data_IF_711010189128
#
_entry.id   IF_711010189128
#
_cell.length_a   1.000
_cell.length_b   1.000
_cell.length_c   1.000
_cell.angle_alpha   90.00
_cell.angle_beta   90.00
_cell.angle_gamma   90.00
#
_symmetry.space_group_name_H-M   'P 1'
#
loop_
_entity.id
_entity.type
_entity.pdbx_description
1 polymer ?
#
# COMPACT_ATOMS: atom_id res chain seq x y z
N UNK A 1 -45.49 -20.24 46.84
CA UNK A 1 -43.78 -20.29 46.92
C UNK A 1 -43.43 -19.94 45.87
N UNK A 2 -42.53 -18.84 45.74
CA UNK A 2 -42.01 -18.11 44.58
C UNK A 2 -40.55 -19.10 44.11
N UNK A 3 -40.73 -19.29 42.76
CA UNK A 3 -39.26 -19.89 42.11
C UNK A 3 -38.84 -18.92 41.16
N UNK A 4 -37.47 -18.54 41.66
CA UNK A 4 -37.02 -17.57 40.61
C UNK A 4 -36.46 -18.10 39.40
N UNK A 5 -36.65 -17.62 37.77
CA UNK A 5 -35.77 -17.75 37.32
C UNK A 5 -35.10 -16.26 36.73
N UNK A 6 -34.05 -15.84 36.11
CA UNK A 6 -33.63 -14.45 35.62
C UNK A 6 -33.69 -13.81 34.13
N UNK A 7 -33.75 -12.88 33.96
CA UNK A 7 -33.83 -11.99 33.11
C UNK A 7 -32.93 -12.82 32.33
N UNK A 8 -33.36 -13.35 30.41
CA UNK A 8 -32.36 -13.59 30.05
C UNK A 8 -31.62 -12.12 29.14
N UNK A 9 -30.95 -12.01 29.39
CA UNK A 9 -29.78 -10.62 28.56
C UNK A 9 -29.53 -11.15 27.38
N UNK A 10 -29.82 -10.87 26.12
CA UNK A 10 -29.39 -11.42 24.81
C UNK A 10 -28.41 -10.34 24.63
N UNK A 11 -27.08 -10.69 24.66
CA UNK A 11 -25.79 -10.07 24.35
C UNK A 11 -25.83 -10.25 22.58
N UNK A 12 -26.26 -8.71 22.02
CA UNK A 12 -25.51 -8.44 20.88
C UNK A 12 -24.08 -8.62 20.44
N UNK A 13 -23.85 -9.39 20.48
CA UNK A 13 -22.13 -9.46 19.53
C UNK A 13 -22.06 -8.88 18.33
N UNK A 14 -22.19 -8.25 17.81
CA UNK A 14 -21.47 -7.22 17.12
C UNK A 14 -20.25 -7.63 17.18
N UNK A 15 -19.57 -8.64 15.71
CA UNK A 15 -18.24 -8.76 15.81
C UNK A 15 -18.18 -8.57 14.33
N UNK A 16 -17.60 -6.95 14.50
CA UNK A 16 -17.13 -6.39 13.13
C UNK A 16 -15.44 -7.04 13.28
N UNK A 17 -15.50 -7.29 11.96
CA UNK A 17 -14.43 -7.93 11.73
C UNK A 17 -13.68 -7.23 10.64
N UNK A 18 -13.40 -6.23 11.33
CA UNK A 18 -12.55 -4.94 10.48
C UNK A 18 -11.22 -5.40 10.14
N UNK A 19 -11.09 -6.75 9.38
CA UNK A 19 -9.28 -7.10 9.13
C UNK A 19 -9.20 -6.41 7.50
N UNK A 20 -8.59 -5.34 7.66
CA UNK A 20 -7.64 -4.79 6.39
C UNK A 20 -7.80 -5.31 4.67
N UNK A 21 -8.22 -4.57 4.17
CA UNK A 21 -7.39 -4.47 2.80
C UNK A 21 -5.70 -4.89 2.59
N UNK A 22 -5.43 -6.20 3.01
CA UNK A 22 -4.01 -6.83 2.27
C UNK A 22 -4.12 -5.77 0.93
N UNK A 23 -3.13 -4.56 0.79
CA UNK A 23 -3.17 -4.02 -0.45
C UNK A 23 -1.81 -4.51 -0.01
N UNK A 24 -2.18 -5.50 -1.15
CA UNK A 24 -0.65 -6.18 -1.77
C UNK A 24 0.41 -5.40 -2.37
N UNK A 25 1.06 -4.61 -1.61
CA UNK A 25 2.42 -3.83 -2.47
C UNK A 25 2.88 -4.65 -3.35
N UNK A 26 2.99 -4.74 -4.78
CA UNK A 26 3.24 -5.31 -5.73
C UNK A 26 4.57 -5.88 -5.22
N UNK A 27 5.29 -6.71 -4.70
CA UNK A 27 6.97 -7.12 -4.48
C UNK A 27 6.84 -7.61 -6.31
N UNK A 28 7.01 -6.58 -6.65
CA UNK A 28 7.29 -7.08 -7.94
C UNK A 28 7.44 -5.76 -9.37
N UNK A 29 8.22 -5.16 -8.97
CA UNK A 29 8.54 -4.27 -10.27
C UNK A 29 7.96 -4.50 -11.63
N UNK A 30 6.99 -3.26 -11.86
CA UNK A 30 6.36 -3.27 -13.44
C UNK A 30 7.99 -3.01 -14.27
N UNK A 31 7.58 -4.33 -15.90
CA UNK A 31 8.20 -3.75 -16.91
C UNK A 31 8.14 -2.61 -17.13
N UNK A 32 9.88 -1.74 -17.59
CA UNK A 32 9.83 -0.88 -18.31
C UNK A 32 8.69 0.04 -19.01
N UNK A 33 8.70 -0.73 -20.31
CA UNK A 33 8.05 0.39 -20.98
C UNK A 33 6.42 0.20 -20.43
N UNK A 34 6.04 -0.39 -19.89
CA UNK A 34 4.66 -0.24 -18.94
C UNK A 34 5.00 0.88 -17.62
N UNK A 35 5.58 0.61 -16.98
CA UNK A 35 6.57 2.18 -16.17
C UNK A 35 5.88 3.47 -16.92
N UNK A 36 6.93 3.10 -17.54
CA UNK A 36 6.90 4.79 -19.15
C UNK A 36 5.88 4.88 -19.63
N UNK A 37 4.96 4.41 -20.02
CA UNK A 37 3.36 5.14 -20.19
C UNK A 37 3.02 5.15 -19.30
N UNK A 38 2.92 4.95 -17.83
CA UNK A 38 2.43 5.42 -16.49
C UNK A 38 3.04 6.63 -16.22
N UNK A 39 4.45 7.11 -15.93
CA UNK A 39 4.74 7.96 -16.07
C UNK A 39 4.48 9.43 -16.36
N UNK A 40 3.95 9.57 -17.75
CA UNK A 40 3.07 10.61 -18.34
C UNK A 40 1.39 10.70 -17.99
N UNK A 41 0.95 9.54 -17.42
CA UNK A 41 -0.66 9.97 -17.23
C UNK A 41 -0.25 11.03 -16.57
N UNK A 42 -1.95 11.83 -16.88
CA UNK A 42 -2.27 13.24 -15.56
C UNK A 42 -2.63 12.87 -14.77
N UNK A 43 -2.09 13.95 -13.28
CA UNK A 43 -1.78 13.49 -12.36
C UNK A 43 -1.38 12.57 -11.76
N UNK A 44 -0.60 11.75 -12.39
CA UNK A 44 0.70 10.85 -12.16
C UNK A 44 1.70 12.04 -11.05
N UNK A 45 2.58 11.65 -10.21
CA UNK A 45 2.83 11.85 -9.61
C UNK A 45 5.02 10.76 -9.38
N UNK A 46 6.14 11.14 -9.80
CA UNK A 46 6.86 10.42 -10.14
C UNK A 46 7.50 10.70 -9.02
N UNK A 47 7.99 9.76 -8.32
CA UNK A 47 9.09 9.72 -6.82
C UNK A 47 10.25 8.91 -7.20
N UNK A 48 11.29 9.04 -6.89
CA UNK A 48 12.66 8.50 -7.04
C UNK A 48 13.75 8.62 -6.02
N UNK A 49 13.78 7.67 -5.35
CA UNK A 49 14.63 7.58 -4.07
C UNK A 49 15.27 6.00 -3.83
N UNK A 50 16.14 5.69 -2.49
CA UNK A 50 17.33 4.60 -2.52
C UNK A 50 15.84 3.32 -1.83
N UNK A 51 15.42 2.81 -3.03
CA UNK A 51 14.68 1.78 -2.66
C UNK A 51 13.25 1.92 -2.11
N UNK A 52 12.47 1.01 -2.09
CA UNK A 52 11.21 0.72 -2.09
C UNK A 52 10.43 1.98 -0.76
N UNK A 53 11.35 1.90 0.41
CA UNK A 53 10.45 2.34 1.80
C UNK A 53 10.78 3.44 1.57
N UNK A 54 12.34 3.93 1.02
CA UNK A 54 12.12 5.58 0.80
C UNK A 54 11.53 6.03 -0.08
N UNK A 55 11.59 5.77 -1.48
CA UNK A 55 10.39 6.08 -2.29
C UNK A 55 8.83 6.18 -1.74
N UNK A 56 8.67 5.36 -0.65
CA UNK A 56 7.18 5.40 0.28
C UNK A 56 7.05 6.24 1.02
N UNK A 57 7.87 6.05 2.25
CA UNK A 57 8.13 7.15 2.99
C UNK A 57 8.69 8.59 2.04
N UNK A 58 8.83 8.86 1.22
CA UNK A 58 8.72 10.28 0.67
C UNK A 58 7.01 10.38 -0.56
N UNK A 59 6.62 9.14 -0.57
CA UNK A 59 5.36 9.38 -1.19
C UNK A 59 4.00 10.00 0.03
N UNK A 60 4.51 9.30 1.08
CA UNK A 60 3.73 9.75 2.29
C UNK A 60 3.68 11.22 2.85
N UNK A 61 5.24 11.37 3.00
CA UNK A 61 5.61 13.25 2.73
C UNK A 61 4.85 13.59 2.08
N UNK A 62 4.92 13.72 0.88
CA UNK A 62 4.06 14.67 0.29
C UNK A 62 2.19 14.76 -0.05
N UNK A 63 1.90 13.00 0.70
CA UNK A 63 0.12 13.11 0.64
C UNK A 63 -0.14 12.23 -0.32
N UNK A 64 0.56 11.98 -1.27
CA UNK A 64 0.58 10.77 -2.08
C UNK A 64 -0.71 9.92 -1.99
N UNK A 65 -1.38 9.25 -2.97
CA UNK A 65 -2.33 8.09 -2.80
C UNK A 65 -1.84 6.59 -2.99
N UNK A 66 -2.01 6.08 -2.10
CA UNK A 66 -1.74 4.39 -1.89
C UNK A 66 -2.95 3.96 -2.31
N UNK A 67 -2.61 2.57 -3.28
CA UNK A 67 -1.35 2.23 -3.29
C UNK A 67 -0.06 3.22 -4.34
N UNK A 68 0.88 2.50 -4.56
CA UNK A 68 1.87 3.30 -6.09
C UNK A 68 1.32 2.11 -7.06
N UNK A 69 0.81 2.99 -8.05
CA UNK A 69 0.19 2.69 -9.72
C UNK A 69 1.46 1.68 -9.61
N UNK A 70 2.49 2.03 -9.56
CA UNK A 70 3.88 1.06 -10.00
C UNK A 70 5.30 1.73 -9.34
N UNK A 71 6.42 0.25 -9.06
CA UNK A 71 7.92 0.61 -9.19
C UNK A 71 8.49 0.23 -10.01
N UNK A 72 9.67 0.40 -10.23
CA UNK A 72 10.57 0.22 -11.25
C UNK A 72 11.70 0.85 -11.10
N UNK A 73 13.50 -0.06 -11.29
CA UNK A 73 13.97 0.22 -11.33
C UNK A 73 15.11 -0.33 -12.81
N UNK A 74 16.00 -0.16 -12.94
CA UNK A 74 17.08 -0.67 -14.36
C UNK A 74 17.44 -1.68 -14.07
N UNK A 75 17.72 -2.46 -12.70
CA UNK A 75 18.31 -3.33 -12.39
C UNK A 75 17.72 -4.31 -11.34
N UNK A 76 16.19 -4.06 -11.59
CA UNK A 76 14.97 -4.79 -10.78
C UNK A 76 15.52 -4.78 -9.17
N UNK A 77 15.93 -3.60 -8.48
CA UNK A 77 16.60 -3.49 -7.17
C UNK A 77 15.36 -2.93 -5.94
N UNK A 78 14.42 -2.14 -6.95
CA UNK A 78 13.56 -1.54 -6.16
C UNK A 78 13.34 -2.17 -4.14
N UNK A 79 12.79 -3.43 -4.79
CA UNK A 79 12.87 -4.65 -3.07
C UNK A 79 13.96 -5.16 -2.61
N UNK A 80 15.23 -4.62 -2.96
CA UNK A 80 16.56 -5.81 -2.73
C UNK A 80 16.18 -5.26 -0.85
N UNK A 81 16.97 -5.95 0.10
CA UNK A 81 17.24 -5.93 0.81
C UNK A 81 18.41 -6.20 1.52
N UNK A 82 19.84 -5.46 1.63
CA UNK A 82 19.76 -3.80 1.96
C UNK A 82 18.99 -2.88 0.51
N UNK A 83 19.15 -1.98 0.23
CA UNK A 83 18.96 -0.96 -0.94
C UNK A 83 19.71 -1.43 -1.91
N UNK A 84 19.43 -1.30 -3.33
CA UNK A 84 21.13 -1.63 -4.12
C UNK A 84 21.03 -0.67 -4.99
N UNK A 85 19.90 0.32 -4.92
CA UNK A 85 20.02 1.08 -6.35
C UNK A 85 18.81 2.19 -5.93
N UNK A 86 18.54 2.80 -6.89
CA UNK A 86 17.54 3.92 -6.95
C UNK A 86 16.38 3.20 -7.61
N UNK A 87 14.91 3.64 -6.73
CA UNK A 87 13.89 3.57 -7.17
C UNK A 87 12.71 4.34 -7.46
N UNK A 88 12.14 4.37 -8.68
CA UNK A 88 10.76 4.77 -8.96
C UNK A 88 9.85 4.17 -8.82
N UNK A 89 8.65 5.37 -8.03
CA UNK A 89 7.46 4.66 -7.76
C UNK A 89 6.50 6.08 -8.30
N UNK A 90 5.64 5.40 -9.13
CA UNK A 90 4.34 5.94 -9.42
C UNK A 90 3.60 6.28 -8.78
N UNK A 91 2.78 7.39 -7.89
CA UNK A 91 1.84 7.71 -7.56
C UNK A 91 0.77 8.37 -7.84
N UNK A 92 -0.05 8.46 -7.65
CA UNK A 92 -1.44 9.84 -7.89
C UNK A 92 -1.42 11.19 -6.68
N UNK A 93 -1.69 11.89 -7.23
CA UNK A 93 -1.88 12.97 -6.60
C UNK A 93 -3.21 12.78 -5.61
#
# INVERSE_FOLDING_TARGET
MFNRLLPSLLITGCAALTASPTVASALKEMPEQKFLDQVEGPGHVLITAKGVEAVNAEARRQGLRFPAIGYWSPDNVCFSKPPRGDCNGIFRR
#
